data_IF_307900018596
#
_entry.id   IF_307900018596
#
_cell.length_a   1.000
_cell.length_b   1.000
_cell.length_c   1.000
_cell.angle_alpha   90.00
_cell.angle_beta   90.00
_cell.angle_gamma   90.00
#
_symmetry.space_group_name_H-M   'P 1'
#
loop_
_entity.id
_entity.type
_entity.pdbx_description
1 polymer ?
#
# COMPACT_ATOMS: atom_id res chain seq x y z
N UNK A 1 -9.88 8.90 20.79
CA UNK A 1 -9.89 10.36 19.64
C UNK A 1 -11.14 10.46 20.99
N UNK A 2 -11.47 12.03 20.56
CA UNK A 2 -12.58 12.73 21.08
C UNK A 2 -13.75 12.06 20.08
N UNK A 3 -14.89 11.22 20.78
CA UNK A 3 -15.76 10.92 19.88
C UNK A 3 -16.84 12.21 19.07
N UNK A 4 -16.88 12.26 17.96
CA UNK A 4 -17.58 13.46 17.53
C UNK A 4 -18.67 12.78 16.80
N UNK A 5 -20.25 13.26 17.35
CA UNK A 5 -21.53 12.89 17.11
C UNK A 5 -21.90 11.54 17.74
N UNK A 6 -22.75 10.93 17.16
CA UNK A 6 -23.38 9.79 17.93
C UNK A 6 -22.35 8.47 18.11
N UNK A 7 -22.67 7.68 19.11
CA UNK A 7 -21.46 6.69 19.74
C UNK A 7 -21.42 5.36 18.38
N UNK A 8 -22.82 5.27 16.94
CA UNK A 8 -23.34 4.25 16.62
C UNK A 8 -22.40 4.75 15.01
N UNK A 9 -22.13 6.04 14.68
CA UNK A 9 -21.32 6.56 13.81
C UNK A 9 -20.20 6.33 13.53
N UNK A 10 -19.26 5.87 14.06
CA UNK A 10 -18.10 5.71 13.90
C UNK A 10 -18.24 4.01 13.35
N UNK A 11 -19.19 2.47 14.05
CA UNK A 11 -19.13 1.41 13.45
C UNK A 11 -19.79 1.32 12.30
N UNK A 12 -20.86 1.86 12.12
CA UNK A 12 -21.48 2.42 10.63
C UNK A 12 -20.75 2.79 9.42
N UNK A 13 -19.81 3.90 10.06
CA UNK A 13 -18.74 4.29 8.60
C UNK A 13 -17.82 3.40 8.44
N UNK A 14 -17.07 2.95 9.58
CA UNK A 14 -16.48 1.35 9.27
C UNK A 14 -17.23 0.57 8.27
N UNK A 15 -18.15 -0.43 8.38
CA UNK A 15 -19.12 -0.96 8.06
C UNK A 15 -18.74 -0.14 6.25
N UNK A 16 -19.54 1.03 6.66
CA UNK A 16 -19.95 1.27 4.51
C UNK A 16 -18.79 1.61 3.97
N UNK A 17 -17.35 1.77 4.58
CA UNK A 17 -16.04 1.52 3.72
C UNK A 17 -15.49 0.72 3.63
N UNK A 18 -15.49 -0.64 4.67
CA UNK A 18 -15.16 -2.06 4.51
C UNK A 18 -15.86 -2.29 3.17
N UNK A 19 -17.53 -2.44 3.02
CA UNK A 19 -18.69 -3.00 2.26
C UNK A 19 -18.33 -2.42 0.91
N UNK A 20 -17.64 -0.90 0.96
CA UNK A 20 -17.82 -0.41 -1.02
C UNK A 20 -15.69 -0.75 -1.35
N UNK A 21 -15.28 -1.03 -0.05
CA UNK A 21 -14.13 -1.08 -0.47
C UNK A 21 -14.12 -2.63 -1.24
N UNK A 22 -14.57 -3.67 -0.74
CA UNK A 22 -14.38 -4.86 -0.85
C UNK A 22 -15.64 -4.95 -2.22
N UNK A 23 -16.63 -4.17 -2.45
CA UNK A 23 -17.41 -4.30 -3.78
C UNK A 23 -16.49 -3.70 -4.64
N UNK A 24 -16.00 -2.59 -4.60
CA UNK A 24 -14.90 -2.10 -5.36
C UNK A 24 -13.74 -2.47 -6.04
N UNK A 25 -13.18 -3.46 -5.25
CA UNK A 25 -11.86 -4.39 -5.43
C UNK A 25 -12.80 -5.49 -6.08
N UNK A 26 -13.92 -6.09 -5.74
CA UNK A 26 -14.32 -7.20 -6.77
C UNK A 26 -15.01 -6.69 -7.81
N UNK A 27 -15.13 -5.46 -7.96
CA UNK A 27 -15.46 -4.62 -9.51
C UNK A 27 -14.33 -4.43 -10.38
N UNK A 28 -13.40 -4.16 -9.58
CA UNK A 28 -12.08 -3.73 -10.33
C UNK A 28 -11.49 -5.00 -10.97
N UNK A 29 -11.36 -6.05 -9.81
CA UNK A 29 -10.90 -7.26 -10.51
C UNK A 29 -11.75 -8.14 -11.38
N UNK A 30 -12.83 -7.65 -11.60
CA UNK A 30 -13.34 -8.57 -12.54
C UNK A 30 -14.18 -9.79 -12.02
N UNK A 31 -14.45 -9.43 -10.64
CA UNK A 31 -14.98 -10.60 -10.02
C UNK A 31 -16.75 -10.03 -9.78
N UNK A 32 -16.97 -10.72 -8.44
CA UNK A 32 -18.73 -10.56 -8.37
C UNK A 32 -18.55 -9.13 -7.21
N UNK A 33 -19.07 -8.43 -7.46
CA UNK A 33 -19.01 -7.30 -6.67
C UNK A 33 -20.36 -7.10 -5.64
N UNK A 34 -21.36 -7.74 -6.08
CA UNK A 34 -22.19 -7.93 -5.02
C UNK A 34 -22.26 -9.06 -3.71
N UNK A 35 -21.50 -10.06 -4.09
CA UNK A 35 -21.24 -11.21 -3.52
C UNK A 35 -20.57 -11.16 -2.40
N UNK A 36 -19.12 -10.14 -2.56
CA UNK A 36 -18.01 -9.86 -1.61
C UNK A 36 -18.27 -8.36 -1.04
N UNK A 37 -19.86 -7.88 -1.45
CA UNK A 37 -19.56 -6.44 -0.95
C UNK A 37 -20.88 -7.20 0.41
N UNK A 38 -21.76 -7.77 -0.10
CA UNK A 38 -22.45 -8.75 0.92
C UNK A 38 -22.27 -9.15 1.88
N UNK A 39 -21.25 -10.01 1.72
CA UNK A 39 -20.25 -10.87 2.63
C UNK A 39 -19.43 -9.82 3.64
N UNK A 40 -18.94 -8.88 3.15
CA UNK A 40 -18.34 -8.35 3.81
C UNK A 40 -19.23 -7.46 4.87
N UNK A 41 -20.34 -6.88 4.32
CA UNK A 41 -21.40 -6.07 4.89
C UNK A 41 -21.89 -7.06 6.20
N UNK A 42 -22.02 -8.21 5.88
CA UNK A 42 -22.34 -9.39 7.14
C UNK A 42 -21.66 -9.65 8.13
N UNK A 43 -20.44 -9.85 7.39
CA UNK A 43 -18.85 -10.17 8.87
C UNK A 43 -18.68 -8.61 9.09
N UNK A 44 -18.85 -7.36 8.77
CA UNK A 44 -18.49 -6.23 9.58
C UNK A 44 -19.85 -5.67 10.24
N UNK A 45 -21.19 -5.81 10.20
CA UNK A 45 -22.11 -5.98 11.09
C UNK A 45 -22.37 -7.10 12.01
N UNK A 46 -21.98 -8.20 11.81
CA UNK A 46 -21.82 -9.28 12.62
C UNK A 46 -20.44 -8.94 14.04
N UNK A 47 -19.82 -8.44 13.41
CA UNK A 47 -18.52 -7.84 14.25
C UNK A 47 -19.19 -6.77 15.18
N UNK A 48 -19.46 -5.80 14.66
CA UNK A 48 -20.52 -4.61 15.26
C UNK A 48 -21.18 -4.91 16.56
N UNK A 49 -22.63 -5.68 15.84
CA UNK A 49 -23.18 -5.90 16.68
C UNK A 49 -23.47 -7.24 17.46
N UNK A 50 -21.94 -7.67 17.41
CA UNK A 50 -21.97 -9.04 18.71
C UNK A 50 -20.58 -7.89 20.03
N UNK A 51 -20.19 -6.91 19.74
CA UNK A 51 -19.21 -6.11 20.43
C UNK A 51 -18.41 -7.18 20.83
N UNK A 52 -17.60 -8.50 20.19
CA UNK A 52 -16.08 -9.27 20.87
C UNK A 52 -15.12 -8.46 20.28
N UNK A 53 -14.83 -8.32 21.29
CA UNK A 53 -12.79 -7.40 21.01
C UNK A 53 -11.94 -7.74 19.63
N UNK A 54 -12.58 -9.55 19.61
CA UNK A 54 -12.18 -10.35 18.48
C UNK A 54 -12.27 -10.32 17.11
N UNK A 55 -13.52 -10.14 17.14
CA UNK A 55 -14.60 -9.59 15.72
C UNK A 55 -14.25 -8.22 15.10
N UNK A 56 -14.19 -7.47 16.55
CA UNK A 56 -13.75 -6.20 16.22
C UNK A 56 -12.47 -6.18 15.52
N UNK A 57 -11.49 -6.35 15.99
CA UNK A 57 -9.84 -6.47 15.66
C UNK A 57 -9.69 -7.10 14.45
N UNK A 58 -10.63 -8.36 13.83
CA UNK A 58 -10.30 -9.16 13.02
C UNK A 58 -11.32 -8.41 11.61
N UNK A 59 -12.38 -7.52 11.90
CA UNK A 59 -12.70 -6.95 10.48
C UNK A 59 -11.74 -5.64 10.64
N UNK A 60 -11.53 -4.93 11.34
CA UNK A 60 -10.32 -3.67 11.74
C UNK A 60 -9.47 -4.35 10.52
N UNK A 61 -8.31 -5.43 11.04
CA UNK A 61 -7.26 -5.51 10.03
C UNK A 61 -7.52 -5.94 8.50
N UNK A 62 -9.00 -7.09 8.65
CA UNK A 62 -9.20 -6.62 7.05
C UNK A 62 -9.44 -6.04 6.33
N UNK A 63 -10.23 -4.68 6.68
CA UNK A 63 -10.27 -3.43 6.72
C UNK A 63 -9.17 -2.75 5.76
N UNK A 64 -8.41 -2.83 7.13
CA UNK A 64 -7.23 -1.85 6.00
C UNK A 64 -6.51 -2.69 5.60
N UNK A 65 -6.19 -4.19 5.24
CA UNK A 65 -5.64 -5.16 4.10
C UNK A 65 -6.79 -5.03 3.30
N UNK A 66 -7.72 -5.03 2.97
CA UNK A 66 -8.87 -4.64 1.94
C UNK A 66 -8.18 -2.82 1.24
N UNK A 67 -8.35 -2.18 2.21
CA UNK A 67 -8.31 -0.73 1.48
C UNK A 67 -6.53 -0.63 0.90
N UNK A 68 -5.27 -1.67 1.73
CA UNK A 68 -4.35 -1.62 1.31
C UNK A 68 -3.98 -2.25 -0.59
N UNK A 69 -4.99 -3.35 -0.34
CA UNK A 69 -4.36 -4.27 -1.74
C UNK A 69 -5.79 -3.28 -2.68
N UNK A 70 -7.29 -2.52 -2.35
CA UNK A 70 -7.64 -1.80 -3.23
C UNK A 70 -6.72 -0.12 -3.61
N UNK A 71 -6.49 0.31 -2.73
CA UNK A 71 -5.96 1.18 -2.85
C UNK A 71 -4.91 1.16 -4.75
N UNK A 72 -3.69 -0.13 -4.07
CA UNK A 72 -3.31 -0.28 -5.92
C UNK A 72 -3.92 -1.17 -6.66
N UNK A 73 -4.68 -1.26 -6.31
CA UNK A 73 -5.48 -1.75 -7.76
C UNK A 73 -6.32 -0.80 -8.68
N UNK A 74 -6.53 0.46 -7.64
CA UNK A 74 -7.11 1.70 -8.30
C UNK A 74 -6.16 2.14 -9.23
N UNK A 75 -4.47 2.13 -8.72
CA UNK A 75 -3.88 3.06 -9.57
C UNK A 75 -3.90 2.34 -11.15
N UNK A 76 -3.46 3.26 -11.86
CA UNK A 76 -3.50 3.25 -13.76
C UNK A 76 -2.52 3.43 -13.92
N UNK A 77 -1.81 2.72 -15.35
CA UNK A 77 -0.61 2.80 -16.09
C UNK A 77 -0.10 4.56 -15.88
N UNK A 78 1.16 4.82 -15.69
CA UNK A 78 1.55 6.10 -16.05
C UNK A 78 2.76 6.46 -16.63
N UNK A 79 2.81 6.96 -18.05
CA UNK A 79 3.86 7.02 -19.04
C UNK A 79 4.96 8.36 -18.00
N UNK A 80 4.53 9.03 -17.56
CA UNK A 80 5.08 9.76 -16.71
C UNK A 80 5.26 10.41 -15.28
N UNK A 81 6.28 10.66 -14.90
CA UNK A 81 6.58 10.82 -13.52
C UNK A 81 5.65 10.99 -12.79
N UNK A 82 5.34 12.53 -12.86
CA UNK A 82 4.03 13.01 -12.44
C UNK A 82 2.66 12.51 -12.01
N UNK A 83 2.15 11.75 -13.18
CA UNK A 83 1.02 10.70 -13.27
C UNK A 83 1.50 9.62 -12.76
N UNK A 84 2.89 8.72 -12.15
CA UNK A 84 2.50 7.71 -11.57
C UNK A 84 2.52 8.17 -9.62
N UNK A 85 3.01 9.82 -9.57
CA UNK A 85 2.90 9.98 -8.29
C UNK A 85 1.37 10.69 -7.82
N UNK A 86 0.96 11.29 -8.79
CA UNK A 86 -0.59 11.20 -8.65
C UNK A 86 -1.26 9.99 -8.31
N UNK A 87 -1.12 9.25 -9.35
CA UNK A 87 -1.86 7.42 -9.02
C UNK A 87 -0.93 6.45 -7.28
N UNK A 88 0.05 6.93 -6.78
CA UNK A 88 1.07 6.74 -5.29
C UNK A 88 -0.15 7.84 -4.43
N UNK A 89 0.38 8.92 -4.67
CA UNK A 89 -1.02 9.91 -3.72
C UNK A 89 -2.55 9.14 -3.93
N UNK A 90 -2.88 8.67 -4.73
CA UNK A 90 -4.59 8.56 -4.88
C UNK A 90 -4.69 6.87 -3.95
N UNK A 91 -3.79 6.37 -4.41
CA UNK A 91 -3.67 4.94 -3.06
C UNK A 91 -3.04 4.83 -1.81
N UNK A 92 -2.37 6.23 -1.26
CA UNK A 92 -2.19 6.05 -0.14
C UNK A 92 -3.76 6.76 0.12
N UNK A 93 -4.05 7.96 -0.06
CA UNK A 93 -5.48 8.69 0.46
C UNK A 93 -6.52 7.22 0.10
N UNK A 94 -6.75 6.07 -0.58
CA UNK A 94 -7.58 5.39 -0.44
C UNK A 94 -7.12 4.60 0.93
N UNK A 95 -5.83 4.72 1.30
CA UNK A 95 -6.07 3.46 2.73
C UNK A 95 -6.19 4.23 3.63
N UNK A 96 -5.93 5.69 3.75
CA UNK A 96 -5.63 6.88 4.88
C UNK A 96 -7.53 6.20 5.07
N UNK A 97 -8.42 6.42 3.89
CA UNK A 97 -9.70 6.17 4.46
C UNK A 97 -9.91 5.11 5.14
N UNK A 98 -9.32 3.63 4.71
CA UNK A 98 -9.24 2.93 5.25
C UNK A 98 -8.76 2.49 6.91
N UNK A 99 -7.89 3.55 7.36
CA UNK A 99 -7.04 3.68 8.57
C UNK A 99 -8.22 4.47 9.07
N UNK A 100 -8.86 5.29 9.07
CA UNK A 100 -10.25 5.93 10.04
C UNK A 100 -11.25 4.95 9.85
N UNK A 101 -11.59 3.82 8.62
CA UNK A 101 -12.69 2.91 8.71
C UNK A 101 -12.15 1.78 9.76
N UNK A 102 -11.01 1.29 9.97
CA UNK A 102 -10.18 0.14 10.52
C UNK A 102 -10.31 0.72 12.21
N UNK A 103 -9.93 1.81 12.46
CA UNK A 103 -10.32 2.41 13.98
C UNK A 103 -11.94 2.72 14.36
N UNK A 104 -12.84 3.19 13.23
CA UNK A 104 -14.05 2.97 13.82
C UNK A 104 -14.63 1.56 14.05
N UNK A 105 -13.90 0.25 14.14
CA UNK A 105 -14.16 -0.50 14.77
C UNK A 105 -14.08 -0.84 15.98
N UNK A 106 -13.16 0.38 16.52
CA UNK A 106 -12.80 0.21 18.21
C UNK A 106 -11.87 -1.21 18.81
N UNK A 107 -10.95 -1.11 17.81
CA UNK A 107 -10.36 -2.76 17.82
C UNK A 107 -9.13 -2.67 18.68
N UNK A 108 -9.12 -3.56 19.87
CA UNK A 108 -8.01 -4.01 20.83
C UNK A 108 -6.57 -4.84 20.13
N UNK A 109 -5.88 -3.37 19.96
CA UNK A 109 -4.61 -3.51 19.13
C UNK A 109 -3.48 -4.00 20.05
N UNK A 110 -3.20 -5.29 19.86
CA UNK A 110 -1.81 -5.15 20.32
C UNK A 110 -0.81 -4.45 18.98
N UNK A 111 -0.03 -3.19 19.01
CA UNK A 111 0.50 -2.62 17.81
C UNK A 111 1.05 -3.69 16.65
N UNK A 112 2.24 -4.42 17.17
CA UNK A 112 3.04 -4.90 16.29
C UNK A 112 2.55 -5.81 14.84
N UNK A 113 1.51 -6.82 16.38
CA UNK A 113 0.78 -7.78 15.82
C UNK A 113 -0.39 -6.93 14.36
N UNK A 114 -0.79 -6.06 14.67
CA UNK A 114 -1.70 -5.74 13.99
C UNK A 114 -1.16 -5.43 12.63
N UNK A 115 0.04 -4.53 12.87
CA UNK A 115 0.70 -4.22 11.43
C UNK A 115 1.46 -4.99 10.67
N UNK A 116 1.75 -6.36 11.43
CA UNK A 116 2.64 -7.52 10.65
C UNK A 116 1.54 -8.23 10.20
N UNK A 117 0.29 -8.52 10.65
CA UNK A 117 -0.83 -9.40 10.46
C UNK A 117 -1.86 -8.24 8.86
N UNK A 118 -1.99 -6.97 9.23
CA UNK A 118 -2.47 -6.41 7.98
C UNK A 118 -1.01 -5.90 7.21
N UNK A 119 -0.32 -6.04 7.07
CA UNK A 119 0.81 -6.15 5.79
C UNK A 119 0.80 -7.69 4.86
N UNK A 120 0.37 -8.68 6.12
CA UNK A 120 0.81 -10.12 5.44
C UNK A 120 -0.54 -10.13 4.23
N UNK A 121 -1.69 -9.94 5.23
CA UNK A 121 -2.78 -10.12 4.59
C UNK A 121 -2.52 -9.37 3.34
N UNK A 122 -2.59 -8.06 3.32
CA UNK A 122 -2.64 -7.15 2.58
C UNK A 122 -1.65 -7.98 0.97
N UNK A 123 -0.45 -8.08 1.31
CA UNK A 123 0.50 -8.45 0.75
C UNK A 123 0.61 -9.94 0.48
N UNK A 124 -0.15 -10.63 0.74
CA UNK A 124 -0.97 -12.39 0.40
C UNK A 124 -1.57 -11.67 -0.64
N UNK A 125 -3.09 -10.76 -0.50
CA UNK A 125 -3.90 -10.36 -1.07
C UNK A 125 -3.45 -9.86 -2.73
N UNK A 126 -2.55 -9.23 -2.62
CA UNK A 126 -2.29 -8.36 -3.54
C UNK A 126 -1.37 -9.63 -4.48
N UNK A 127 -0.33 -10.44 -3.62
CA UNK A 127 -0.25 -11.19 -4.73
C UNK A 127 -1.04 -12.16 -5.55
N UNK A 128 -2.15 -12.80 -5.01
CA UNK A 128 -3.20 -13.55 -5.40
C UNK A 128 -3.77 -12.73 -6.64
N UNK A 129 -4.04 -11.31 -6.66
CA UNK A 129 -4.88 -10.61 -7.46
C UNK A 129 -3.16 -10.73 -8.68
N UNK A 130 -2.45 -9.99 -8.33
CA UNK A 130 -1.35 -9.97 -8.95
C UNK A 130 -1.08 -10.81 -10.38
N UNK A 131 -1.06 -12.49 -9.45
CA UNK A 131 -0.99 -13.63 -10.09
C UNK A 131 -1.72 -13.14 -11.58
N UNK A 132 -2.89 -13.31 -11.21
CA UNK A 132 -3.97 -13.18 -12.49
C UNK A 132 -3.89 -11.89 -13.37
N UNK A 133 -3.86 -10.84 -12.98
CA UNK A 133 -3.41 -9.69 -13.83
C UNK A 133 -2.38 -9.80 -14.70
N UNK A 134 -1.04 -10.16 -14.02
CA UNK A 134 0.48 -10.59 -14.43
C UNK A 134 0.68 -11.49 -15.64
N UNK A 135 -0.55 -12.01 -16.05
CA UNK A 135 -0.28 -13.53 -16.66
C UNK A 135 0.32 -14.84 -15.99
N UNK A 136 0.43 -14.47 -14.73
CA UNK A 136 1.20 -15.53 -13.85
C UNK A 136 2.65 -15.51 -13.78
N UNK A 137 3.13 -16.54 -13.45
CA UNK A 137 4.89 -16.68 -13.36
C UNK A 137 5.75 -16.88 -15.19
N UNK A 138 4.44 -16.73 -15.70
CA UNK A 138 5.04 -16.54 -16.85
C UNK A 138 5.38 -15.08 -17.86
N UNK A 139 4.07 -14.60 -17.24
CA UNK A 139 4.06 -13.03 -17.23
C UNK A 139 5.70 -12.43 -16.57
N UNK A 140 6.43 -13.09 -15.97
CA UNK A 140 7.93 -12.70 -15.11
C UNK A 140 8.66 -12.95 -15.90
N UNK A 141 8.85 -12.12 -17.03
CA UNK A 141 10.28 -11.79 -17.82
C UNK A 141 11.59 -11.85 -17.35
N UNK A 142 12.47 -11.77 -17.46
CA UNK A 142 14.34 -11.68 -16.41
C UNK A 142 14.07 -10.39 -15.92
N UNK A 143 13.33 -9.26 -16.34
CA UNK A 143 13.69 -8.02 -15.26
C UNK A 143 12.29 -7.83 -14.59
N UNK A 144 11.46 -8.46 -14.92
CA UNK A 144 10.39 -8.51 -13.75
C UNK A 144 10.75 -9.62 -12.96
N UNK A 145 11.49 -10.67 -12.90
CA UNK A 145 12.31 -11.73 -11.97
C UNK A 145 12.92 -11.02 -11.06
N UNK A 146 14.08 -9.52 -11.77
CA UNK A 146 14.63 -8.80 -10.95
C UNK A 146 13.86 -7.65 -9.99
N UNK A 147 13.22 -7.28 -10.68
CA UNK A 147 12.43 -6.39 -9.68
C UNK A 147 12.13 -7.06 -8.49
N UNK A 148 10.95 -8.45 -8.73
CA UNK A 148 10.08 -9.00 -7.77
C UNK A 148 11.62 -9.30 -6.60
N UNK A 149 12.65 -10.21 -7.29
CA UNK A 149 13.68 -10.27 -5.64
C UNK A 149 14.47 -9.41 -5.24
N UNK A 150 14.52 -8.25 -5.53
CA UNK A 150 14.81 -6.66 -5.45
C UNK A 150 13.65 -6.67 -4.61
N UNK A 151 12.68 -5.99 -4.65
CA UNK A 151 11.41 -6.27 -3.72
C UNK A 151 11.22 -6.82 -2.49
N UNK A 152 11.23 -8.00 -2.66
CA UNK A 152 11.31 -9.45 -1.84
C UNK A 152 12.07 -9.30 -0.81
N UNK A 153 13.56 -9.19 -1.55
CA UNK A 153 14.70 -8.88 -0.96
C UNK A 153 14.74 -7.96 0.02
N UNK A 154 14.45 -6.62 -0.39
CA UNK A 154 14.11 -5.34 0.37
C UNK A 154 13.48 -5.44 1.43
N UNK A 155 12.06 -6.15 1.38
CA UNK A 155 11.30 -5.86 2.31
C UNK A 155 11.67 -7.42 3.27
N UNK A 156 12.37 -8.03 2.93
CA UNK A 156 12.78 -9.22 3.74
C UNK A 156 13.74 -8.68 4.66
N UNK A 157 14.86 -8.08 4.12
CA UNK A 157 15.77 -6.97 5.02
C UNK A 157 15.51 -6.12 5.86
N UNK A 158 14.12 -5.40 5.79
CA UNK A 158 13.60 -4.43 6.33
C UNK A 158 12.85 -4.98 7.53
N UNK A 159 12.59 -6.07 7.32
CA UNK A 159 11.59 -6.64 8.68
C UNK A 159 12.46 -7.59 9.39
N UNK A 160 13.94 -8.30 8.90
CA UNK A 160 14.67 -9.05 9.89
C UNK A 160 15.63 -7.89 10.48
N UNK A 161 15.84 -6.46 9.79
CA UNK A 161 16.26 -5.60 10.17
C UNK A 161 15.86 -5.28 11.43
N UNK A 162 14.49 -4.67 11.56
CA UNK A 162 13.53 -4.48 12.50
C UNK A 162 13.41 -5.14 13.56
N UNK A 163 13.45 -6.55 13.54
CA UNK A 163 13.32 -7.64 14.37
C UNK A 163 14.62 -7.60 15.13
N UNK A 164 15.67 -7.69 14.28
CA UNK A 164 16.51 -7.87 14.67
C UNK A 164 17.33 -6.71 16.11
N UNK A 165 16.84 -5.31 15.41
CA UNK A 165 16.90 -4.66 16.32
C UNK A 165 15.76 -4.54 17.76
N UNK A 166 15.12 -4.78 17.51
CA UNK A 166 14.02 -5.39 18.64
C UNK A 166 14.75 -6.49 19.79
N UNK A 167 14.98 -6.95 19.21
CA UNK A 167 15.31 -8.66 19.86
C UNK A 167 16.93 -8.37 20.65
N UNK A 168 17.69 -7.64 19.64
CA UNK A 168 19.71 -8.01 19.78
C UNK A 168 20.05 -6.35 19.63
N UNK A 169 18.97 -5.46 19.36
CA UNK A 169 20.07 -3.88 19.43
C UNK A 169 20.67 -3.80 20.42
N UNK A 170 22.24 -3.21 20.22
CA UNK A 170 23.12 -3.05 21.02
C UNK A 170 22.06 -1.47 21.52
N UNK A 171 22.51 -1.42 23.37
CA UNK A 171 22.03 -0.15 24.12
C UNK A 171 22.63 1.45 23.23
N UNK A 172 23.95 1.30 22.52
CA UNK A 172 24.44 2.72 22.03
C UNK A 172 23.64 2.95 20.49
N UNK A 173 23.52 2.08 19.75
CA UNK A 173 22.67 2.10 18.52
C UNK A 173 21.27 2.20 18.29
N UNK A 174 20.51 2.08 19.44
CA UNK A 174 19.21 1.91 19.65
C UNK A 174 18.82 3.10 20.39
N UNK A 175 19.60 3.81 21.14
CA UNK A 175 19.65 5.12 21.52
C UNK A 175 20.03 6.55 20.49
N UNK A 176 21.08 6.06 20.15
CA UNK A 176 21.38 6.97 18.20
C UNK A 176 19.79 7.29 17.86
N UNK A 177 19.58 5.82 17.28
CA UNK A 177 18.03 5.37 16.47
C UNK A 177 17.15 6.77 16.95
N UNK A 178 17.15 6.61 18.73
CA UNK A 178 15.55 7.31 19.03
C UNK A 178 15.93 8.43 19.35
N UNK A 179 17.45 8.97 19.17
CA UNK A 179 17.85 10.74 19.72
C UNK A 179 17.48 11.12 18.20
N UNK A 180 17.20 10.49 17.01
CA UNK A 180 17.07 10.48 15.67
C UNK A 180 15.32 10.85 15.50
N UNK A 181 15.14 9.76 16.14
CA UNK A 181 13.55 10.10 16.11
C UNK A 181 12.93 11.02 16.72
N UNK A 182 13.08 11.31 18.22
CA UNK A 182 12.92 12.02 18.89
C UNK A 182 13.48 13.35 18.38
N UNK A 183 14.23 13.96 17.62
CA UNK A 183 14.92 14.77 16.85
C UNK A 183 14.04 15.29 15.22
N UNK A 184 13.75 14.07 14.90
CA UNK A 184 12.36 14.61 13.78
C UNK A 184 11.19 14.73 14.11
N UNK A 185 10.81 13.90 15.26
CA UNK A 185 9.50 14.80 15.71
C UNK A 185 9.50 16.32 16.37
N UNK A 186 10.31 16.64 17.59
CA UNK A 186 10.76 17.91 17.78
C UNK A 186 11.01 18.88 16.34
N UNK A 187 11.87 18.54 15.54
CA UNK A 187 11.65 20.00 14.47
C UNK A 187 10.42 19.51 13.61
N UNK A 188 10.38 18.46 12.84
CA UNK A 188 9.70 18.24 11.82
C UNK A 188 8.04 17.50 12.56
N UNK A 189 7.55 17.20 13.40
CA UNK A 189 6.49 17.21 13.70
C UNK A 189 6.50 15.24 13.39
N UNK A 190 6.97 14.49 12.58
CA UNK A 190 6.77 13.18 12.17
C UNK A 190 8.65 12.61 12.12
N UNK A 191 7.90 11.32 12.13
CA UNK A 191 9.22 10.45 11.32
C UNK A 191 8.59 9.47 10.40
N UNK A 192 9.73 9.72 9.71
CA UNK A 192 8.91 9.12 8.04
C UNK A 192 8.89 7.43 8.58
N UNK A 193 7.79 6.54 7.87
CA UNK A 193 8.02 5.42 7.96
C UNK A 193 8.84 4.60 7.10
N UNK A 194 10.31 3.81 7.13
CA UNK A 194 11.26 3.77 6.26
C UNK A 194 11.02 2.62 5.44
N UNK A 195 10.19 1.49 5.81
CA UNK A 195 9.50 0.37 4.90
C UNK A 195 8.21 1.02 3.73
N UNK A 196 7.72 1.79 3.98
CA UNK A 196 6.92 3.09 3.09
C UNK A 196 8.00 3.81 1.98
N UNK A 197 8.79 4.16 2.24
CA UNK A 197 9.53 5.01 1.43
C UNK A 197 10.94 4.88 1.25
N UNK A 198 11.32 3.39 1.46
CA UNK A 198 12.09 2.91 1.03
C UNK A 198 11.97 1.58 -0.15
N UNK A 199 10.93 1.06 0.22
CA UNK A 199 10.36 0.17 -0.74
C UNK A 199 9.03 0.63 -1.43
N UNK A 200 8.15 0.69 -0.73
CA UNK A 200 6.63 0.50 -0.98
C UNK A 200 6.36 2.00 -2.00
N UNK A 201 6.41 3.12 -1.72
CA UNK A 201 6.04 4.06 -2.74
C UNK A 201 6.95 4.52 -4.01
N UNK A 202 8.62 4.10 -3.83
CA UNK A 202 9.17 3.38 -5.26
C UNK A 202 8.71 2.84 -5.62
N UNK A 203 8.08 1.46 -5.38
CA UNK A 203 7.77 0.44 -5.99
C UNK A 203 6.32 0.55 -6.96
N UNK A 204 5.24 1.35 -5.72
CA UNK A 204 4.27 1.97 -6.71
C UNK A 204 4.36 2.61 -7.99
N UNK A 205 5.53 3.64 -7.69
CA UNK A 205 5.75 4.53 -8.72
C UNK A 205 6.65 4.01 -10.04
N UNK A 206 7.33 3.55 -9.52
CA UNK A 206 8.20 2.43 -10.55
C UNK A 206 7.16 1.44 -11.53
N UNK A 207 6.21 0.56 -10.84
CA UNK A 207 5.25 -0.19 -10.97
C UNK A 207 4.04 0.58 -11.90
N UNK A 208 4.01 1.47 -11.64
CA UNK A 208 2.96 2.18 -12.86
C UNK A 208 3.33 2.74 -13.82
N UNK A 209 4.63 3.24 -13.87
CA UNK A 209 5.52 3.40 -14.71
C UNK A 209 5.74 2.39 -15.95
N UNK A 210 6.04 1.04 -15.24
CA UNK A 210 6.53 -0.08 -16.28
C UNK A 210 4.73 -0.42 -17.10
N UNK A 211 4.14 -0.35 -15.90
CA UNK A 211 2.54 -0.58 -16.37
C UNK A 211 2.20 0.09 -17.77
N UNK A 212 2.64 0.98 -18.30
CA UNK A 212 2.27 2.07 -19.11
C UNK A 212 3.05 1.09 -20.85
N UNK A 213 4.16 0.11 -20.37
CA UNK A 213 4.68 -0.35 -21.26
C UNK A 213 4.66 -1.68 -21.07
N UNK A 214 4.32 -2.38 -19.93
CA UNK A 214 4.74 -4.59 -19.66
C UNK A 214 3.87 -4.48 -18.74
N UNK A 215 3.36 -6.19 -18.88
CA UNK A 215 2.45 -6.19 -17.96
C UNK A 215 3.12 -6.42 -16.53
N UNK A 216 3.94 -6.87 -16.34
CA UNK A 216 4.99 -6.89 -15.20
C UNK A 216 5.21 -6.14 -14.55
N UNK A 217 4.95 -4.97 -14.82
CA UNK A 217 4.72 -3.49 -13.66
C UNK A 217 4.02 -3.82 -12.60
N UNK A 218 3.04 -4.88 -12.73
CA UNK A 218 1.98 -5.08 -11.62
C UNK A 218 2.70 -6.17 -10.81
N UNK A 219 3.68 -7.17 -10.87
CA UNK A 219 4.40 -7.89 -10.00
C UNK A 219 5.46 -6.57 -9.00
N UNK A 220 5.37 -5.37 -9.50
CA UNK A 220 6.15 -4.39 -9.01
C UNK A 220 5.87 -3.77 -8.06
N UNK A 221 3.96 -3.32 -8.72
CA UNK A 221 3.20 -2.91 -7.76
C UNK A 221 2.38 -3.63 -6.57
N UNK A 222 3.03 -4.43 -6.61
CA UNK A 222 2.42 -5.14 -5.45
C UNK A 222 3.01 -5.50 -4.06
N UNK A 223 4.27 -4.86 -4.31
CA UNK A 223 5.12 -4.26 -2.77
C UNK A 223 4.58 -2.71 -2.78
N UNK A 224 3.94 -2.26 -3.32
CA UNK A 224 3.30 -0.95 -3.12
C UNK A 224 2.43 -1.19 -1.91
N UNK A 225 2.01 -2.31 -1.54
CA UNK A 225 1.57 -2.53 0.17
C UNK A 225 2.60 -2.26 1.27
N UNK A 226 3.73 -2.47 1.40
CA UNK A 226 4.73 -1.62 2.10
C UNK A 226 4.64 0.03 2.18
N UNK A 227 3.59 0.45 1.80
CA UNK A 227 3.27 2.33 1.59
C UNK A 227 1.92 1.84 2.22
N UNK A 228 0.90 1.48 1.44
CA UNK A 228 -0.65 1.53 1.54
C UNK A 228 -0.93 0.67 2.86
N UNK A 229 0.01 -0.35 3.25
CA UNK A 229 -0.68 -1.25 4.94
C UNK A 229 0.04 -0.67 5.96
N UNK A 230 1.01 0.30 5.57
CA UNK A 230 1.62 1.19 6.99
C UNK A 230 0.64 2.07 6.96
N UNK A 231 -0.03 2.61 6.03
CA UNK A 231 -0.98 4.00 5.96
C UNK A 231 -1.94 3.60 6.13
N UNK A 232 -2.46 2.27 6.02
CA UNK A 232 -3.99 1.80 6.47
C UNK A 232 -4.09 1.52 7.63
N UNK A 233 -2.85 1.66 8.61
CA UNK A 233 -2.94 1.33 10.23
C UNK A 233 -2.27 2.20 10.94
N UNK A 234 -2.37 3.34 10.06
CA UNK A 234 -1.23 4.54 10.96
C UNK A 234 -1.74 5.05 12.50
N UNK A 235 -3.48 5.24 11.77
CA UNK A 235 -3.96 5.95 12.77
C UNK A 235 -4.09 4.64 14.34
N UNK A 236 -3.85 3.83 14.13
CA UNK A 236 -3.86 2.42 14.99
C UNK A 236 -3.09 2.64 16.07
N UNK A 237 -2.32 3.44 16.29
CA UNK A 237 -1.28 3.33 16.86
C UNK A 237 -1.82 4.69 18.01
N UNK A 238 -2.21 4.23 19.59
CA UNK A 238 -2.84 5.83 20.32
C UNK A 238 -1.51 6.75 20.54
N UNK A 239 -0.39 6.47 20.82
CA UNK A 239 0.66 7.33 20.68
C UNK A 239 1.24 7.94 19.65
N UNK A 240 0.37 8.11 18.64
CA UNK A 240 0.77 8.86 17.89
C UNK A 240 -0.54 10.16 17.29
N UNK A 241 -0.51 11.42 17.11
CA UNK A 241 -1.22 12.72 16.80
C UNK A 241 -1.70 11.88 15.23
N UNK A 242 -2.86 12.46 14.88
CA UNK A 242 -3.16 12.51 13.72
C UNK A 242 -2.37 13.21 12.82
N UNK A 243 -1.88 14.15 13.05
CA UNK A 243 -0.74 15.22 12.25
C UNK A 243 0.67 14.57 11.91
N UNK A 244 0.23 13.86 13.18
CA UNK A 244 2.37 12.97 13.06
C UNK A 244 1.94 11.85 11.91
N UNK A 245 1.16 11.19 12.31
CA UNK A 245 0.51 10.32 11.61
C UNK A 245 0.61 10.54 9.67
N UNK A 246 -0.15 11.67 9.82
CA UNK A 246 -0.38 12.09 8.08
C UNK A 246 0.82 12.68 7.85
N UNK A 247 1.90 13.47 8.25
CA UNK A 247 2.94 13.67 8.01
C UNK A 247 3.83 12.74 8.08
N UNK A 248 3.90 11.90 8.82
CA UNK A 248 4.66 10.27 8.16
C UNK A 248 4.29 10.13 6.91
N UNK A 249 3.34 10.06 6.64
CA UNK A 249 3.03 9.31 5.26
C UNK A 249 3.26 10.12 3.87
N UNK A 250 3.33 11.75 4.42
CA UNK A 250 4.12 12.57 3.56
C UNK A 250 5.28 12.60 3.40
N UNK A 251 6.34 12.34 4.43
CA UNK A 251 7.12 12.19 3.85
C UNK A 251 7.82 10.78 3.99
N UNK A 252 7.25 9.86 3.83
CA UNK A 252 7.34 8.91 3.36
C UNK A 252 7.04 8.94 1.93
N UNK A 253 5.64 9.51 0.91
CA UNK A 253 6.00 9.39 -0.65
C UNK A 253 6.87 10.39 -0.06
N UNK A 254 7.41 11.74 -0.13
CA UNK A 254 8.03 12.24 -0.81
C UNK A 254 9.58 11.76 -0.74
N UNK A 255 10.08 10.97 -0.11
CA UNK A 255 11.23 10.65 0.38
C UNK A 255 11.42 9.32 -0.89
N UNK A 256 10.03 8.59 -0.91
CA UNK A 256 10.33 7.33 -1.83
C UNK A 256 9.99 7.58 -3.23
N UNK A 257 9.26 8.95 -3.47
CA UNK A 257 8.98 9.59 -4.82
C UNK A 257 10.39 9.46 -5.48
N UNK A 258 11.18 10.43 -4.61
CA UNK A 258 12.15 10.88 -5.29
C UNK A 258 13.44 9.63 -5.58
N UNK A 259 13.28 8.52 -4.63
CA UNK A 259 13.86 7.28 -5.28
C UNK A 259 13.08 6.39 -6.34
N UNK A 260 11.83 6.90 -6.23
CA UNK A 260 10.94 6.29 -7.73
C UNK A 260 11.54 6.91 -8.97
N UNK A 261 11.37 8.04 -8.90
CA UNK A 261 12.16 9.04 -9.81
C UNK A 261 13.48 8.80 -10.45
N UNK A 262 14.45 8.87 -9.34
CA UNK A 262 16.09 7.79 -9.92
C UNK A 262 15.49 6.18 -10.46
N UNK A 263 14.93 5.51 -9.86
CA UNK A 263 14.74 4.06 -10.22
C UNK A 263 14.20 4.27 -11.99
N UNK A 264 13.18 5.06 -12.39
CA UNK A 264 12.25 5.01 -13.49
C UNK A 264 13.59 5.99 -14.67
N UNK A 265 15.07 6.85 -14.01
CA UNK A 265 15.94 7.41 -14.79
C UNK A 265 16.97 6.32 -15.18
N UNK A 266 16.99 5.63 -14.02
CA UNK A 266 17.99 4.47 -14.33
C UNK A 266 17.79 3.34 -15.21
N UNK A 267 16.39 2.60 -15.34
CA UNK A 267 15.47 1.78 -16.00
C UNK A 267 15.70 2.71 -17.40
N UNK A 268 15.59 3.66 -17.66
CA UNK A 268 15.24 4.24 -18.95
C UNK A 268 17.01 4.70 -19.46
N UNK A 269 17.98 4.59 -18.57
CA UNK A 269 19.47 5.21 -19.34
C UNK A 269 19.71 3.76 -19.45
N UNK A 270 19.58 2.84 -18.59
CA UNK A 270 20.11 0.74 -19.33
C UNK A 270 18.98 0.35 -19.92
N UNK A 271 17.80 1.52 -20.60
CA UNK A 271 17.35 0.81 -21.82
C UNK A 271 17.21 1.43 -23.14
N UNK A 272 17.59 2.67 -22.40
CA UNK A 272 18.04 3.93 -23.72
C UNK A 272 18.91 3.93 -24.99
N UNK A 273 19.71 3.15 -24.56
CA UNK A 273 20.62 3.11 -25.86
C UNK A 273 20.01 2.66 -27.94
N UNK A 274 19.21 2.95 -27.93
CA UNK A 274 18.35 2.33 -29.45
C UNK A 274 18.01 3.65 -29.65
N UNK A 275 18.55 3.95 -31.13
CA UNK A 275 18.33 5.24 -31.43
C UNK A 275 16.71 6.49 -32.08
N UNK A 276 16.74 7.32 -32.25
CA UNK A 276 15.64 7.84 -31.75
C UNK A 276 14.36 7.68 -32.37
N UNK A 277 14.72 7.14 -34.31
CA UNK A 277 13.81 6.63 -34.71
C UNK A 277 13.10 5.14 -33.62
N UNK A 278 13.82 4.33 -33.64
CA UNK A 278 13.34 3.31 -32.62
C UNK A 278 12.61 3.52 -31.67
N UNK A 279 12.86 4.71 -31.00
CA UNK A 279 12.11 5.12 -29.26
C UNK A 279 10.54 5.84 -29.87
N UNK A 280 10.46 6.31 -31.46
CA UNK A 280 8.97 6.65 -31.91
C UNK A 280 8.43 5.65 -31.90
N UNK A 281 8.90 4.51 -33.27
CA UNK A 281 8.04 3.30 -33.62
C UNK A 281 7.58 2.40 -32.42
N UNK A 282 8.41 2.25 -31.37
CA UNK A 282 8.18 1.93 -29.89
C UNK A 282 7.48 2.48 -28.84
N UNK A 283 7.14 3.60 -28.82
CA UNK A 283 6.35 4.80 -28.13
C UNK A 283 4.99 4.67 -29.01
N UNK A 284 4.96 4.11 -30.18
CA UNK A 284 3.80 4.52 -30.86
C UNK A 284 2.88 2.61 -30.84
N UNK A 285 4.11 1.80 -30.80
CA UNK A 285 3.23 0.28 -30.65
C UNK A 285 3.55 -0.46 -28.83
N UNK A 286 3.86 0.25 -27.87
CA UNK A 286 4.11 0.19 -26.76
C UNK A 286 3.37 0.69 -25.91
N UNK A 287 1.94 1.14 -25.98
CA UNK A 287 1.56 1.88 -24.80
C UNK A 287 0.20 0.88 -25.04
N UNK A 288 0.15 0.18 -23.91
CA UNK A 288 -0.86 -1.25 -23.47
C UNK A 288 -2.07 -0.15 -22.47
N UNK A 289 -3.08 -0.10 -23.63
CA UNK A 289 -4.22 0.62 -23.15
C UNK A 289 -4.56 -0.93 -21.93
N UNK A 290 -4.28 -0.40 -20.53
CA UNK A 290 -5.34 -0.75 -19.47
C UNK A 290 -6.54 0.23 -19.39
N UNK A 291 -7.85 -0.88 -18.87
CA UNK A 291 -8.97 0.19 -18.51
C UNK A 291 -9.13 1.40 -17.89
N UNK A 292 -9.70 2.07 -18.03
CA UNK A 292 -10.09 2.96 -17.03
C UNK A 292 -10.04 2.73 -15.41
N UNK A 293 -9.84 3.44 -14.74
CA UNK A 293 -9.37 3.44 -13.28
C UNK A 293 -10.63 2.73 -12.50
N UNK A 294 -12.06 2.65 -13.14
CA UNK A 294 -13.42 2.21 -13.02
C UNK A 294 -13.95 1.27 -13.78
N UNK A 295 -13.39 0.87 -14.75
CA UNK A 295 -13.73 -0.24 -15.31
C UNK A 295 -12.67 -1.89 -15.21
N UNK A 296 -13.81 -2.72 -15.58
CA UNK A 296 -12.52 -4.00 -14.69
C UNK A 296 -11.44 -4.50 -15.30
N UNK A 297 -10.37 -4.67 -14.60
CA UNK A 297 -9.09 -4.96 -15.36
C UNK A 297 -8.94 -6.76 -15.76
N UNK A 298 -9.98 -7.55 -15.84
CA UNK A 298 -10.05 -8.91 -16.23
C UNK A 298 -11.18 -9.06 -17.05
#
# INVERSE_FOLDING_TARGET
MVPIGPDWLDGAGAVVVATAYAWGLAARTGGRPLVFGLLTLVCALGAVISDQDLLLTGAAVSTAALASVFGIMLTVPAAGFLTAARECGIALACAGVGAMAAIGFEPAIQKERFEYVGLGLAFAGAMVLVYRLGAGFHGLGRRGLVAVAIGASTLAVSLLYAEMLRRYGSSGLVEELLDLVRWSRDTLGAFPRPIEAILGVPALAYGCHIRARRRQGWWVCAFGVAATAPAATALANPAVTFTEAFLSIVYGLLIGLAIGWVLIRLDLALTGNRGRRSRVAEQAAAVRPEPARFAPLL
#
